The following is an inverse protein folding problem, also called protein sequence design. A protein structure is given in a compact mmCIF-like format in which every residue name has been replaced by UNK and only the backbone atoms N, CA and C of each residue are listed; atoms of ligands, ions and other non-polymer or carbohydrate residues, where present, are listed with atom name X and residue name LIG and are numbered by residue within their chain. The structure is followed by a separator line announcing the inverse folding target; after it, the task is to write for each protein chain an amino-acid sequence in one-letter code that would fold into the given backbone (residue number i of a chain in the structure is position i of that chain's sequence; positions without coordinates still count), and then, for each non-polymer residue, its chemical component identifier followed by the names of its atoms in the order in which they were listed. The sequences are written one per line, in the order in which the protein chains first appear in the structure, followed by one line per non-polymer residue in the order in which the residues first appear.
data_IF_024842860787
#
_entry.id   IF_024842860787
#
_cell.length_a   1.000
_cell.length_b   1.000
_cell.length_c   1.000
_cell.angle_alpha   90.00
_cell.angle_beta   90.00
_cell.angle_gamma   90.00
#
_symmetry.space_group_name_H-M   'P 1'
#
loop_
_entity.id
_entity.type
_entity.pdbx_description
1 polymer ?
#
# COMPACT_ATOMS: atom_id res chain seq x y z
N UNK A 1 -16.30 -32.91 24.07
CA UNK A 1 -16.14 -31.31 24.38
C UNK A 1 -14.74 -30.71 24.58
N UNK A 2 -14.30 -30.01 23.68
CA UNK A 2 -13.04 -28.89 23.82
C UNK A 2 -13.38 -27.91 23.53
N UNK A 3 -12.18 -27.90 25.18
CA UNK A 3 -12.23 -25.82 25.34
C UNK A 3 -11.13 -25.22 24.70
N UNK A 4 -11.10 -24.00 23.70
CA UNK A 4 -10.84 -23.50 23.25
C UNK A 4 -10.19 -21.83 24.19
N UNK A 5 -9.06 -21.68 24.48
CA UNK A 5 -8.89 -20.37 25.33
C UNK A 5 -8.06 -19.71 24.23
N UNK A 6 -7.92 -18.37 24.51
CA UNK A 6 -7.22 -17.74 23.39
C UNK A 6 -6.22 -16.96 24.50
N UNK A 7 -4.65 -16.96 24.53
CA UNK A 7 -3.90 -16.40 25.67
C UNK A 7 -2.92 -15.30 24.85
N UNK A 8 -2.74 -13.98 25.37
CA UNK A 8 -1.97 -13.12 24.78
C UNK A 8 -1.12 -12.69 25.52
N UNK A 9 0.25 -12.07 25.61
CA UNK A 9 1.96 -11.96 26.07
C UNK A 9 1.47 -10.29 25.87
N UNK A 10 2.35 -9.91 27.31
CA UNK A 10 2.40 -8.40 27.24
C UNK A 10 3.43 -7.65 26.90
N UNK A 11 4.70 -8.66 27.08
CA UNK A 11 5.81 -8.28 26.22
C UNK A 11 6.63 -9.28 25.71
N UNK A 12 6.97 -8.74 24.31
CA UNK A 12 7.90 -9.84 23.50
C UNK A 12 8.99 -10.13 24.20
N UNK A 13 9.50 -10.90 23.98
CA UNK A 13 10.70 -11.85 24.17
C UNK A 13 11.10 -12.86 25.40
N UNK A 14 9.64 -12.16 26.39
CA UNK A 14 8.86 -12.88 27.94
C UNK A 14 8.85 -14.66 27.66
N UNK A 15 8.90 -14.78 29.08
CA UNK A 15 9.19 -16.82 28.87
C UNK A 15 7.78 -16.50 30.05
N UNK A 16 6.85 -17.33 29.85
CA UNK A 16 5.73 -17.90 30.42
C UNK A 16 5.44 -19.12 30.88
N UNK A 17 5.29 -19.69 32.15
CA UNK A 17 4.28 -21.12 32.00
C UNK A 17 2.74 -21.02 32.38
N UNK A 18 2.08 -21.36 31.04
CA UNK A 18 0.56 -21.79 31.12
C UNK A 18 0.50 -23.30 31.71
N UNK A 19 -0.68 -23.27 32.78
CA UNK A 19 -0.82 -24.16 33.05
C UNK A 19 -2.35 -24.68 33.16
N UNK A 20 -2.98 -25.69 32.76
CA UNK A 20 -4.55 -25.89 32.65
C UNK A 20 -4.76 -27.04 33.74
N UNK A 21 -5.91 -26.82 34.21
CA UNK A 21 -6.45 -27.83 35.14
C UNK A 21 -7.60 -28.58 34.73
N UNK A 22 -7.93 -30.40 35.31
CA UNK A 22 -8.96 -30.97 34.89
C UNK A 22 -9.50 -31.70 35.74
N UNK A 23 -9.99 -31.20 36.69
CA UNK A 23 -10.26 -31.90 38.32
C UNK A 23 -9.40 -32.21 38.91
N UNK A 24 -8.43 -33.15 39.05
CA UNK A 24 -7.45 -33.20 39.65
C UNK A 24 -6.10 -33.19 38.83
N UNK A 25 -6.10 -33.31 37.36
CA UNK A 25 -5.29 -33.22 36.23
C UNK A 25 -4.59 -31.62 36.55
N UNK A 26 -3.61 -31.86 35.98
CA UNK A 26 -2.55 -30.83 35.18
C UNK A 26 -1.63 -30.91 34.59
N UNK A 27 -1.70 -29.84 33.49
CA UNK A 27 -0.63 -30.08 32.77
C UNK A 27 0.06 -28.72 32.23
N UNK A 28 1.33 -28.51 31.72
CA UNK A 28 1.88 -27.08 32.21
C UNK A 28 3.05 -26.75 30.11
N UNK A 29 3.09 -26.30 29.86
CA UNK A 29 3.66 -25.58 28.91
C UNK A 29 4.26 -24.20 28.90
N UNK A 30 5.48 -24.15 28.73
CA UNK A 30 6.64 -22.80 29.07
C UNK A 30 6.45 -22.40 27.26
N UNK A 31 6.09 -20.99 27.28
CA UNK A 31 6.04 -20.56 26.20
C UNK A 31 6.59 -19.17 25.87
N UNK A 32 7.08 -18.44 25.03
CA UNK A 32 7.75 -17.49 24.64
C UNK A 32 6.76 -16.75 23.99
N UNK A 33 6.30 -15.19 24.07
CA UNK A 33 5.74 -14.07 23.47
C UNK A 33 6.54 -13.72 22.11
N UNK A 34 6.16 -14.02 21.20
CA UNK A 34 6.46 -13.08 19.58
C UNK A 34 5.51 -12.78 19.50
N UNK A 35 6.34 -11.85 18.78
CA UNK A 35 5.67 -10.49 17.94
C UNK A 35 4.54 -10.65 17.53
N UNK A 36 3.68 -10.30 17.38
CA UNK A 36 2.03 -10.70 16.29
C UNK A 36 2.50 -10.12 15.00
N UNK A 37 2.99 -11.31 13.98
CA UNK A 37 3.49 -10.62 12.91
C UNK A 37 2.16 -10.11 11.95
N UNK A 38 2.77 -9.26 11.85
CA UNK A 38 1.57 -8.30 11.07
C UNK A 38 0.68 -9.18 9.99
N UNK A 39 -0.47 -9.34 10.48
CA UNK A 39 -0.74 -10.21 9.19
C UNK A 39 -1.00 -9.03 8.22
N UNK A 40 -0.18 -8.53 6.91
CA UNK A 40 -0.79 -8.49 5.82
C UNK A 40 -2.15 -9.10 5.94
N UNK A 41 -2.72 -8.11 5.82
CA UNK A 41 -4.40 -8.65 4.75
C UNK A 41 -3.66 -8.98 3.90
N UNK A 42 -4.32 -10.58 3.58
CA UNK A 42 -4.64 -11.17 2.46
C UNK A 42 -5.31 -10.00 1.35
N UNK A 43 -4.59 -9.92 0.46
CA UNK A 43 -5.21 -9.13 -0.50
C UNK A 43 -6.20 -9.53 -0.94
N UNK A 44 -7.25 -8.82 -1.11
CA UNK A 44 -8.62 -9.29 -1.85
C UNK A 44 -8.06 -9.77 -3.05
N UNK A 45 -8.50 -11.27 -3.45
CA UNK A 45 -8.66 -11.86 -4.40
C UNK A 45 -8.95 -11.35 -5.57
N UNK A 46 -7.38 -10.93 -6.49
CA UNK A 46 -7.13 -10.57 -7.49
C UNK A 46 -8.35 -10.74 -8.50
N UNK A 47 -9.30 -9.85 -8.72
CA UNK A 47 -10.21 -9.99 -10.04
C UNK A 47 -9.27 -9.35 -11.35
N UNK A 48 -9.84 -10.02 -12.20
CA UNK A 48 -9.00 -9.87 -13.52
C UNK A 48 -9.23 -8.31 -14.22
N UNK A 49 -9.67 -7.39 -13.36
CA UNK A 49 -10.18 -6.30 -13.88
C UNK A 49 -9.33 -4.99 -13.27
N UNK A 50 -8.03 -5.40 -12.35
CA UNK A 50 -7.14 -4.92 -12.02
C UNK A 50 -6.46 -3.53 -12.43
N UNK A 51 -6.68 -2.39 -12.27
CA UNK A 51 -5.99 -0.89 -13.15
C UNK A 51 -4.66 -1.57 -12.99
N UNK A 52 -3.78 -1.79 -12.00
CA UNK A 52 -2.11 -2.03 -12.24
C UNK A 52 -2.30 -3.59 -11.45
N UNK A 53 -1.27 -4.95 -11.58
CA UNK A 53 -1.01 -5.52 -10.78
C UNK A 53 0.31 -5.83 -9.64
N UNK A 54 0.90 -4.23 -9.96
CA UNK A 54 2.30 -3.92 -9.34
C UNK A 54 2.92 -2.80 -8.77
N UNK A 55 3.72 -2.80 -8.13
CA UNK A 55 4.63 -1.47 -7.54
C UNK A 55 5.53 -1.54 -7.31
N UNK A 56 6.53 -0.74 -8.84
CA UNK A 56 7.76 -1.01 -8.58
C UNK A 56 8.60 0.35 -8.64
N UNK A 57 9.73 -0.16 -7.52
CA UNK A 57 11.14 1.04 -7.03
C UNK A 57 12.21 0.98 -8.57
N UNK A 58 12.40 2.18 -8.81
CA UNK A 58 13.18 2.19 -9.91
C UNK A 58 14.21 2.91 -9.58
N UNK A 59 15.81 2.73 -9.98
CA UNK A 59 16.67 3.66 -9.77
C UNK A 59 16.98 4.56 -10.44
N UNK A 60 16.72 3.80 -12.07
CA UNK A 60 17.52 4.48 -13.22
C UNK A 60 16.33 5.13 -14.33
N UNK A 61 15.47 5.38 -13.57
CA UNK A 61 14.11 6.01 -14.51
C UNK A 61 14.62 7.77 -14.53
N UNK A 62 13.81 8.53 -15.48
CA UNK A 62 14.36 9.77 -14.71
C UNK A 62 13.53 10.31 -13.82
N UNK A 63 14.42 11.13 -12.71
CA UNK A 63 14.08 11.70 -11.58
C UNK A 63 13.49 12.76 -11.05
N UNK A 64 13.14 13.71 -13.14
CA UNK A 64 11.93 14.53 -13.00
C UNK A 64 10.73 13.82 -12.58
N UNK A 65 10.74 12.70 -13.36
CA UNK A 65 9.04 12.19 -12.99
C UNK A 65 9.14 11.17 -12.11
N UNK A 66 8.83 11.45 -10.91
CA UNK A 66 8.83 10.74 -9.49
C UNK A 66 7.59 9.58 -9.48
N UNK A 67 7.23 9.33 -10.24
CA UNK A 67 6.29 8.33 -10.76
C UNK A 67 5.23 8.34 -11.75
N UNK A 68 4.76 7.03 -12.58
CA UNK A 68 4.49 7.39 -13.74
C UNK A 68 4.09 5.53 -13.81
N UNK A 69 2.64 5.39 -14.71
CA UNK A 69 2.50 3.98 -14.85
C UNK A 69 2.71 3.24 -16.07
N UNK A 70 3.48 2.30 -16.02
CA UNK A 70 3.72 1.35 -17.13
C UNK A 70 2.81 0.26 -17.79
N UNK A 71 2.18 1.40 -18.64
CA UNK A 71 1.21 0.27 -19.44
C UNK A 71 1.42 -1.08 -19.81
N UNK A 72 2.70 -1.09 -20.35
CA UNK A 72 3.21 -2.33 -21.47
C UNK A 72 3.17 -3.44 -20.03
N UNK A 73 3.90 -3.30 -18.62
CA UNK A 73 3.66 -4.08 -17.04
C UNK A 73 1.87 -4.08 -16.42
N UNK A 74 1.61 -2.95 -16.92
CA UNK A 74 0.42 -2.74 -16.10
C UNK A 74 0.79 -2.77 -14.38
N UNK A 75 1.85 -1.56 -13.86
CA UNK A 75 2.79 -1.17 -12.83
C UNK A 75 2.85 0.10 -12.57
N UNK A 76 2.45 0.52 -11.28
CA UNK A 76 3.11 2.08 -11.35
C UNK A 76 5.04 1.63 -10.85
N UNK A 77 5.41 2.41 -11.40
CA UNK A 77 6.69 2.93 -11.58
C UNK A 77 7.25 3.89 -10.11
N UNK A 78 7.81 4.04 -9.29
CA UNK A 78 8.44 4.70 -8.28
C UNK A 78 9.80 5.19 -8.93
N UNK A 79 10.46 6.24 -8.97
CA UNK A 79 11.49 6.51 -9.18
C UNK A 79 12.36 6.95 -7.51
N UNK A 80 13.12 5.95 -7.51
CA UNK A 80 14.29 6.32 -6.29
C UNK A 80 14.66 6.78 -6.88
N UNK A 81 15.44 7.69 -7.41
CA UNK A 81 16.50 8.52 -7.45
C UNK A 81 15.84 9.64 -7.38
N UNK A 82 14.65 10.10 -7.69
CA UNK A 82 13.54 11.44 -7.34
C UNK A 82 14.65 12.25 -5.70
N UNK A 83 15.09 13.13 -6.07
CA UNK A 83 15.15 13.69 -4.62
C UNK A 83 14.47 13.91 -3.19
N UNK A 84 13.27 13.99 -3.68
CA UNK A 84 12.06 14.63 -2.97
C UNK A 84 11.76 12.55 -2.29
N UNK A 85 11.54 11.69 -3.40
CA UNK A 85 11.33 10.32 -2.66
C UNK A 85 12.46 9.56 -2.09
N UNK A 86 13.81 9.78 -2.52
CA UNK A 86 15.04 9.30 -2.09
C UNK A 86 15.08 9.40 -0.19
N UNK A 87 14.86 10.36 0.12
CA UNK A 87 14.32 11.16 1.69
C UNK A 87 13.58 10.13 2.22
N UNK A 88 12.78 9.34 1.72
CA UNK A 88 11.71 8.69 2.68
C UNK A 88 12.39 6.95 2.30
N UNK A 89 13.45 6.64 1.86
CA UNK A 89 13.74 5.36 1.62
C UNK A 89 14.77 4.90 2.70
N UNK A 90 14.49 3.41 2.95
CA UNK A 90 15.17 3.13 3.87
C UNK A 90 16.39 2.37 3.50
N UNK A 91 17.27 1.65 4.47
CA UNK A 91 18.82 1.26 4.13
C UNK A 91 18.63 -0.10 2.70
N UNK A 92 17.29 -0.21 2.20
CA UNK A 92 17.20 -1.35 1.35
C UNK A 92 16.83 -0.60 0.19
N UNK A 93 16.91 0.78 0.21
CA UNK A 93 16.11 1.23 -1.20
C UNK A 93 14.68 1.13 -1.47
N UNK A 94 13.99 0.26 -0.10
CA UNK A 94 12.46 0.62 -0.29
C UNK A 94 11.79 1.94 0.28
N UNK A 95 10.66 1.85 0.04
CA UNK A 95 10.34 3.61 1.00
C UNK A 95 9.88 2.53 2.29
N UNK A 96 10.37 3.25 3.43
CA UNK A 96 10.28 2.96 4.40
C UNK A 96 8.66 2.99 4.76
N UNK A 97 8.28 1.90 6.28
CA UNK A 97 7.40 1.68 6.75
C UNK A 97 6.91 2.90 7.71
N UNK A 98 7.13 4.08 7.93
CA UNK A 98 7.17 5.11 8.98
C UNK A 98 5.74 5.64 8.16
N UNK A 99 5.23 6.41 9.19
CA UNK A 99 3.77 7.38 8.62
C UNK A 99 4.02 8.32 7.48
N UNK A 100 5.65 8.54 7.43
CA UNK A 100 5.79 9.64 6.34
C UNK A 100 5.86 9.22 5.39
N UNK A 101 6.80 7.92 5.21
CA UNK A 101 6.74 7.10 4.14
C UNK A 101 5.63 6.31 3.20
N UNK A 102 4.23 5.79 3.95
CA UNK A 102 3.05 5.77 3.48
C UNK A 102 2.69 6.74 3.05
N UNK A 103 2.84 7.67 3.01
CA UNK A 103 1.66 9.11 2.96
C UNK A 103 2.30 9.50 1.63
N UNK A 104 3.67 9.37 1.36
CA UNK A 104 4.56 10.10 0.61
C UNK A 104 3.97 8.78 -0.83
N UNK A 105 3.86 7.29 -0.34
CA UNK A 105 3.49 6.04 -1.29
C UNK A 105 1.78 6.09 -1.76
N UNK A 106 0.86 6.88 -0.74
CA UNK A 106 -0.17 6.64 -1.26
C UNK A 106 -0.67 8.17 -2.06
N UNK A 107 0.33 9.12 -1.86
CA UNK A 107 -0.03 9.90 -2.49
C UNK A 107 1.20 9.95 -4.24
N UNK A 108 2.07 8.89 -4.20
CA UNK A 108 2.83 9.00 -6.01
C UNK A 108 1.77 7.49 -6.27
N UNK A 109 0.99 6.65 -5.38
CA UNK A 109 -0.02 6.13 -5.85
C UNK A 109 -1.42 6.95 -6.73
N UNK A 110 -2.02 7.52 -5.96
CA UNK A 110 -3.02 8.74 -6.31
C UNK A 110 -2.61 9.33 -7.54
N UNK A 111 -1.45 10.12 -7.82
CA UNK A 111 -0.87 10.55 -9.08
C UNK A 111 -1.07 9.72 -10.01
N UNK A 112 -0.33 8.79 -9.98
CA UNK A 112 -0.09 7.82 -11.12
C UNK A 112 -1.39 6.90 -11.65
N UNK A 113 -2.36 6.71 -10.92
CA UNK A 113 -3.38 6.19 -10.83
C UNK A 113 -4.40 6.80 -11.88
N UNK A 114 -4.80 8.02 -10.90
CA UNK A 114 -5.67 9.11 -11.43
C UNK A 114 -5.19 9.90 -12.40
N UNK A 115 -4.28 10.17 -13.02
CA UNK A 115 -3.61 10.23 -14.01
C UNK A 115 -3.94 9.04 -15.73
N UNK A 116 -3.37 8.11 -15.08
CA UNK A 116 -4.06 6.83 -16.11
C UNK A 116 -5.22 6.86 -16.66
N UNK A 117 -6.24 6.93 -15.39
CA UNK A 117 -7.70 7.03 -15.27
C UNK A 117 -8.03 7.94 -16.14
N UNK A 118 -7.55 9.42 -16.51
CA UNK A 118 -8.17 10.78 -16.50
C UNK A 118 -7.51 10.36 -18.38
N UNK A 119 -6.28 9.79 -18.53
CA UNK A 119 -5.69 9.40 -19.91
C UNK A 119 -6.73 8.84 -20.46
N UNK A 120 -6.87 7.35 -20.21
CA UNK A 120 -7.70 6.05 -20.59
C UNK A 120 -8.50 6.76 -21.01
N UNK A 121 -9.65 7.38 -19.86
CA UNK A 121 -10.96 8.51 -20.11
C UNK A 121 -10.77 8.70 -21.62
N UNK A 122 -10.56 10.10 -21.83
CA UNK A 122 -9.99 10.65 -22.72
C UNK A 122 -9.48 10.28 -23.99
N UNK A 123 -8.41 8.98 -23.86
CA UNK A 123 -8.51 8.47 -25.36
C UNK A 123 -9.22 7.06 -25.58
N UNK A 124 -10.18 6.79 -25.03
CA UNK A 124 -11.66 6.20 -25.06
C UNK A 124 -12.79 6.83 -25.12
N UNK A 125 -12.40 8.33 -25.63
CA UNK A 125 -13.67 8.98 -25.79
C UNK A 125 -14.67 9.04 -24.31
N UNK A 126 -15.06 8.46 -22.78
CA UNK A 126 -15.61 8.61 -22.25
C UNK A 126 -15.44 9.71 -21.70
N UNK A 127 -14.79 10.98 -21.87
CA UNK A 127 -15.07 12.28 -21.88
C UNK A 127 -15.24 13.60 -22.63
N UNK A 128 -16.21 14.32 -22.47
CA UNK A 128 -16.17 14.98 -23.43
C UNK A 128 -14.66 15.95 -23.84
N UNK A 129 -14.17 16.00 -24.94
CA UNK A 129 -12.93 16.47 -25.32
C UNK A 129 -13.18 17.17 -26.67
N UNK A 130 -12.65 18.93 -26.38
CA UNK A 130 -12.54 19.88 -27.79
C UNK A 130 -10.96 19.53 -28.24
N UNK A 131 -11.34 18.75 -29.77
CA UNK A 131 -9.97 18.66 -30.42
C UNK A 131 -8.72 19.83 -30.18
N UNK A 132 -7.88 18.86 -29.88
CA UNK A 132 -6.24 19.88 -29.38
C UNK A 132 -6.34 20.01 -28.32
N UNK A 133 -7.59 19.45 -27.22
CA UNK A 133 -7.66 20.42 -25.96
C UNK A 133 -7.26 18.95 -24.87
N UNK A 134 -6.61 17.94 -25.61
CA UNK A 134 -6.85 16.25 -24.88
C UNK A 134 -5.44 16.65 -23.47
N UNK A 135 -4.51 17.68 -23.24
CA UNK A 135 -4.07 17.57 -22.47
C UNK A 135 -4.50 18.01 -21.69
N UNK A 136 -5.17 19.08 -21.27
CA UNK A 136 -6.38 20.02 -20.54
C UNK A 136 -7.13 19.20 -20.02
N UNK A 137 -7.99 18.68 -20.59
CA UNK A 137 -8.84 17.60 -20.34
C UNK A 137 -8.41 16.57 -19.14
N UNK A 138 -7.44 15.97 -19.77
CA UNK A 138 -6.65 14.67 -19.12
C UNK A 138 -6.18 15.74 -17.95
N UNK A 139 -5.79 16.73 -17.39
CA UNK A 139 -5.22 17.78 -15.91
C UNK A 139 -6.39 17.81 -15.11
N UNK A 140 -7.46 18.45 -16.21
CA UNK A 140 -9.11 18.65 -15.68
C UNK A 140 -9.05 17.87 -14.95
N UNK A 141 -9.35 16.23 -15.38
CA UNK A 141 -10.01 15.03 -14.94
C UNK A 141 -9.05 14.76 -13.86
N UNK A 142 -7.63 14.39 -13.84
CA UNK A 142 -6.37 14.05 -13.34
C UNK A 142 -7.08 14.83 -11.35
N UNK A 143 -6.62 16.27 -11.76
CA UNK A 143 -7.30 16.81 -10.69
C UNK A 143 -9.12 16.29 -9.89
N UNK A 144 -9.84 16.03 -10.49
CA UNK A 144 -11.02 16.03 -9.85
C UNK A 144 -11.20 14.31 -9.25
N UNK A 145 -10.13 13.80 -10.46
CA UNK A 145 -10.15 12.55 -9.84
C UNK A 145 -9.31 12.29 -8.15
N UNK A 146 -8.21 12.92 -7.69
CA UNK A 146 -7.52 13.36 -7.07
C UNK A 146 -8.27 14.11 -5.71
N UNK A 147 -9.20 14.82 -6.29
CA UNK A 147 -9.82 15.41 -5.31
C UNK A 147 -10.62 14.33 -4.53
N UNK A 148 -11.38 13.32 -5.38
CA UNK A 148 -12.32 12.70 -5.41
C UNK A 148 -11.60 11.03 -4.15
N UNK A 149 -10.62 10.78 -4.51
CA UNK A 149 -10.17 9.66 -4.24
C UNK A 149 -8.87 9.59 -3.31
N UNK A 150 -7.99 10.76 -3.50
CA UNK A 150 -6.82 10.63 -2.17
C UNK A 150 -7.06 9.90 -1.30
N UNK A 151 -8.02 10.96 -0.64
CA UNK A 151 -8.29 10.38 0.83
C UNK A 151 -8.41 8.91 1.09
N UNK A 152 -9.24 7.92 0.11
CA UNK A 152 -9.43 6.71 0.20
C UNK A 152 -8.07 5.75 0.24
N UNK A 153 -7.45 6.25 -0.89
CA UNK A 153 -5.99 5.71 -0.92
C UNK A 153 -5.47 5.79 0.25
N UNK A 154 -5.26 7.47 0.76
CA UNK A 154 -4.92 6.92 2.44
C UNK A 154 -5.26 6.86 3.33
N UNK A 155 -6.36 6.19 3.55
CA UNK A 155 -7.07 5.95 4.72
C UNK A 155 -6.73 4.18 4.12
N UNK A 156 -6.26 3.39 3.17
CA UNK A 156 -6.19 2.09 2.77
C UNK A 156 -4.70 2.04 3.01
N UNK A 157 -3.52 2.85 2.69
CA UNK A 157 -1.83 2.61 3.09
C UNK A 157 -1.70 3.39 4.49
N UNK A 158 -2.35 4.69 4.29
CA UNK A 158 -1.50 4.96 5.75
C UNK A 158 -2.44 4.36 7.52
N UNK A 159 -1.31 3.97 7.78
CA UNK A 159 -1.86 2.94 9.32
C UNK A 159 -1.83 4.48 10.58
N UNK A 160 -2.62 4.71 10.98
CA UNK A 160 -2.95 6.54 11.69
C UNK A 160 -2.35 5.66 13.18
N UNK A 161 -1.40 6.19 14.00
CA UNK A 161 -1.13 5.93 14.94
C UNK A 161 -2.59 6.08 16.01
#
# INVERSE_FOLDING_TARGET
MEARVKVEGRQVGSEATITAYLGKHRTQATVQVHSKKETLVAPPTRGSNALFNDIRFDDRTDPRQRVYYDRVNSSIVIATAAPSVKIYLDENTRLDTTVQGQVLLAELITEAVCREIAREGVEKGRYLVLEGSEADAIQNHFIRLQNRYAHLIHEYIVTKE
#
